data_IF_551455433514
#
_entry.id   IF_551455433514
#
_cell.length_a   1.000
_cell.length_b   1.000
_cell.length_c   1.000
_cell.angle_alpha   90.00
_cell.angle_beta   90.00
_cell.angle_gamma   90.00
#
_symmetry.space_group_name_H-M   'P 1'
#
loop_
_entity.id
_entity.type
_entity.pdbx_description
1 polymer ?
#
# COMPACT_ATOMS: atom_id res chain seq x y z
N UNK A 1 -8.89 -11.07 -0.17
CA UNK A 1 -8.06 -11.66 0.17
C UNK A 1 -7.30 -11.80 1.46
N UNK A 2 -6.34 -12.54 1.73
CA UNK A 2 -5.68 -12.75 3.03
C UNK A 2 -4.11 -13.05 2.28
N UNK A 3 -3.47 -12.03 3.38
CA UNK A 3 -1.87 -12.35 3.19
C UNK A 3 -1.57 -12.96 4.43
N UNK A 4 -0.60 -13.57 4.60
CA UNK A 4 0.27 -13.62 5.67
C UNK A 4 1.64 -13.68 5.02
N UNK A 5 2.73 -13.98 5.93
CA UNK A 5 4.11 -13.60 5.71
C UNK A 5 4.73 -14.69 4.93
N UNK A 6 3.76 -15.74 4.55
CA UNK A 6 4.17 -16.71 3.87
C UNK A 6 3.92 -17.23 2.38
N UNK A 7 1.92 -16.73 2.28
CA UNK A 7 1.21 -17.15 1.75
C UNK A 7 0.04 -15.98 1.40
N UNK A 8 -0.07 -15.50 0.09
CA UNK A 8 -1.48 -15.22 -0.05
C UNK A 8 -2.50 -15.91 -0.25
N UNK A 9 -3.99 -16.19 0.04
CA UNK A 9 -4.63 -16.60 -0.35
C UNK A 9 -5.89 -15.44 -1.39
N UNK A 10 -5.84 -15.82 -2.26
CA UNK A 10 -6.91 -14.94 -3.27
C UNK A 10 -8.27 -15.31 -4.02
N UNK A 11 -8.65 -14.32 -4.00
CA UNK A 11 -10.83 -14.89 -4.06
C UNK A 11 -10.86 -13.89 -5.41
N UNK A 12 -10.41 -14.42 -6.59
CA UNK A 12 -10.76 -13.38 -8.06
C UNK A 12 -11.80 -14.44 -8.85
N UNK A 13 -12.83 -13.61 -9.06
CA UNK A 13 -13.52 -14.42 -9.91
C UNK A 13 -12.82 -15.04 -10.94
N UNK A 14 -13.43 -16.03 -11.21
CA UNK A 14 -12.61 -16.95 -13.06
C UNK A 14 -11.33 -17.55 -12.64
N UNK A 15 -10.56 -17.16 -11.10
CA UNK A 15 -9.36 -17.70 -11.34
C UNK A 15 -9.21 -18.81 -10.50
N UNK A 16 -10.29 -19.42 -9.87
CA UNK A 16 -10.42 -20.46 -8.70
C UNK A 16 -11.36 -21.58 -9.35
N UNK A 17 -11.08 -23.21 -9.33
CA UNK A 17 -12.01 -24.08 -9.92
C UNK A 17 -13.07 -24.24 -9.22
N UNK A 18 -14.58 -24.67 -9.90
CA UNK A 18 -15.75 -24.92 -9.23
C UNK A 18 -15.33 -25.35 -7.95
N UNK A 19 -16.11 -25.05 -6.44
CA UNK A 19 -15.85 -25.38 -5.47
C UNK A 19 -14.95 -25.45 -5.15
N UNK A 20 -13.83 -24.31 -5.14
CA UNK A 20 -12.71 -24.10 -4.30
C UNK A 20 -12.31 -22.21 -5.39
N UNK A 21 -13.04 -21.54 -4.18
CA UNK A 21 -12.96 -20.41 -5.08
C UNK A 21 -11.86 -19.42 -4.58
N UNK A 22 -11.00 -19.75 -3.66
CA UNK A 22 -9.64 -19.77 -3.13
C UNK A 22 -8.36 -20.20 -3.66
N UNK A 23 -7.31 -18.93 -4.07
CA UNK A 23 -6.10 -19.30 -4.58
C UNK A 23 -5.08 -19.32 -4.09
N UNK A 24 -4.24 -20.10 -3.65
CA UNK A 24 -3.65 -20.27 -2.60
C UNK A 24 -2.02 -19.91 -3.58
N UNK A 25 -1.04 -18.97 -3.23
CA UNK A 25 0.27 -18.51 -3.75
C UNK A 25 1.12 -18.34 -2.81
N UNK A 26 2.11 -19.27 -2.95
CA UNK A 26 3.78 -18.72 -2.02
C UNK A 26 4.30 -17.44 -2.23
N UNK A 27 4.32 -16.68 -1.64
CA UNK A 27 5.03 -14.98 -1.51
C UNK A 27 6.68 -15.44 -1.34
N UNK A 28 7.26 -16.87 -0.78
CA UNK A 28 8.70 -17.01 -0.98
C UNK A 28 9.26 -17.50 -2.59
N UNK A 29 8.18 -17.52 -3.56
CA UNK A 29 8.89 -17.68 -4.63
C UNK A 29 9.89 -16.96 -5.34
N UNK A 30 10.82 -17.29 -6.88
CA UNK A 30 11.76 -16.19 -6.86
C UNK A 30 11.04 -15.64 -8.46
N UNK A 31 9.69 -16.19 -8.90
CA UNK A 31 9.18 -15.79 -10.16
C UNK A 31 7.79 -15.65 -10.17
N UNK A 32 6.78 -14.91 -10.68
CA UNK A 32 5.55 -15.22 -10.81
C UNK A 32 5.05 -14.12 -10.06
N UNK A 33 3.36 -14.20 -9.93
CA UNK A 33 3.06 -13.09 -9.33
C UNK A 33 2.82 -13.55 -7.35
N UNK A 34 3.32 -14.58 -7.40
CA UNK A 34 3.10 -14.95 -5.56
C UNK A 34 4.73 -13.74 -5.50
N UNK A 35 6.07 -13.98 -6.03
CA UNK A 35 6.95 -13.37 -5.64
C UNK A 35 6.89 -12.17 -5.86
N UNK A 36 5.76 -11.58 -7.01
CA UNK A 36 5.62 -9.86 -6.83
C UNK A 36 4.86 -9.66 -5.31
N UNK A 37 3.59 -10.25 -5.01
CA UNK A 37 3.34 -10.19 -4.23
C UNK A 37 3.58 -10.30 -2.98
N UNK A 38 5.02 -11.19 -2.50
CA UNK A 38 6.05 -11.26 -1.70
C UNK A 38 6.83 -10.01 -1.30
N UNK A 39 7.48 -9.31 -2.39
CA UNK A 39 7.78 -8.14 -2.64
C UNK A 39 7.35 -7.06 -2.64
N UNK A 40 6.14 -6.60 -2.47
CA UNK A 40 5.16 -5.88 -1.93
C UNK A 40 4.56 -5.54 -0.62
N UNK A 41 4.67 -7.18 -0.17
CA UNK A 41 4.35 -6.99 1.20
C UNK A 41 5.41 -7.24 2.14
N UNK A 42 6.81 -7.60 1.71
CA UNK A 42 8.05 -6.98 2.10
C UNK A 42 8.32 -5.63 2.11
N UNK A 43 7.55 -4.95 1.20
CA UNK A 43 7.91 -3.84 1.09
C UNK A 43 7.03 -2.90 1.96
N UNK A 44 5.89 -3.49 2.27
CA UNK A 44 4.65 -2.96 3.15
C UNK A 44 5.14 -3.26 4.49
N UNK A 45 6.17 -3.97 4.86
CA UNK A 45 6.16 -4.64 5.98
C UNK A 45 7.22 -3.64 6.57
N UNK A 46 8.30 -3.37 5.60
CA UNK A 46 9.48 -1.89 5.35
C UNK A 46 8.74 -0.31 5.32
N UNK A 47 8.16 -0.77 4.67
CA UNK A 47 6.60 0.67 5.40
C UNK A 47 6.17 0.80 6.42
N UNK A 48 6.88 0.69 7.30
CA UNK A 48 6.34 1.33 8.70
C UNK A 48 5.31 2.72 8.44
N UNK A 49 4.48 3.20 8.76
CA UNK A 49 3.59 4.17 9.19
C UNK A 49 4.72 5.37 9.55
N UNK A 50 5.73 5.06 10.30
CA UNK A 50 6.87 6.11 10.65
C UNK A 50 7.30 6.64 9.09
N UNK A 51 7.79 5.26 8.67
CA UNK A 51 8.46 6.42 7.35
C UNK A 51 7.77 6.47 6.42
N UNK A 52 6.57 6.37 6.19
CA UNK A 52 5.53 7.53 5.79
C UNK A 52 5.60 8.95 5.85
N UNK A 53 5.38 8.55 7.54
CA UNK A 53 5.56 10.15 7.71
C UNK A 53 6.54 10.95 7.63
N UNK A 54 8.08 10.31 7.72
CA UNK A 54 9.04 10.87 7.18
C UNK A 54 8.91 11.47 5.71
N UNK A 55 8.41 10.57 4.82
CA UNK A 55 8.09 11.59 3.48
C UNK A 55 7.20 12.54 3.45
N UNK A 56 6.09 12.82 4.44
CA UNK A 56 5.36 13.94 5.55
C UNK A 56 6.55 15.24 5.70
N UNK A 57 7.23 14.74 6.40
CA UNK A 57 8.53 15.65 7.01
C UNK A 57 9.62 15.95 6.09
N UNK A 58 9.51 15.34 4.87
CA UNK A 58 10.18 16.68 3.78
C UNK A 58 8.90 17.27 3.23
N UNK A 59 8.06 17.64 3.43
CA UNK A 59 6.87 19.00 2.99
C UNK A 59 7.55 20.00 3.44
N UNK A 60 7.70 20.86 3.20
CA UNK A 60 8.33 22.34 3.31
C UNK A 60 7.31 23.32 3.07
N UNK A 61 5.79 22.59 2.52
CA UNK A 61 4.63 23.68 2.84
C UNK A 61 3.66 22.90 3.61
N UNK A 62 3.94 22.30 4.93
CA UNK A 62 3.12 21.87 5.75
C UNK A 62 2.13 22.87 6.66
N UNK A 63 1.04 22.93 6.45
CA UNK A 63 -0.04 23.69 7.13
C UNK A 63 -1.19 22.73 8.00
N UNK A 64 -1.53 23.29 8.77
CA UNK A 64 -2.68 23.38 9.78
C UNK A 64 -3.71 23.74 8.87
N UNK A 65 -4.80 23.09 8.51
CA UNK A 65 -5.80 23.47 8.10
C UNK A 65 -7.25 23.44 8.54
N UNK A 66 -7.38 22.95 9.46
CA UNK A 66 -8.87 22.54 10.72
C UNK A 66 -8.47 21.40 11.49
N UNK A 67 -10.11 21.16 11.97
CA UNK A 67 -10.56 20.21 12.54
C UNK A 67 -11.03 18.99 11.80
N UNK A 68 -11.41 17.46 12.16
CA UNK A 68 -12.24 17.14 11.70
C UNK A 68 -12.45 15.81 12.11
N UNK A 69 -13.83 14.98 12.30
CA UNK A 69 -13.68 14.06 13.15
C UNK A 69 -13.66 12.67 11.68
N UNK A 70 -12.40 12.00 11.62
CA UNK A 70 -12.35 10.51 11.09
C UNK A 70 -12.84 9.34 11.77
N UNK A 71 -14.07 8.73 11.47
CA UNK A 71 -14.22 6.75 12.28
C UNK A 71 -14.53 7.71 13.97
N UNK A 72 -15.41 8.78 13.88
CA UNK A 72 -15.66 9.27 15.47
C UNK A 72 -14.70 9.81 16.54
N UNK A 73 -13.25 9.94 15.70
CA UNK A 73 -11.97 10.02 16.70
C UNK A 73 -12.13 12.00 16.03
N UNK A 74 -11.74 12.76 16.85
CA UNK A 74 -11.63 14.17 16.27
C UNK A 74 -9.69 14.29 16.36
N UNK A 75 -9.75 14.88 15.18
CA UNK A 75 -8.26 14.84 14.35
C UNK A 75 -8.06 16.33 13.80
N UNK A 76 -6.32 16.67 14.02
CA UNK A 76 -6.31 17.40 13.26
C UNK A 76 -5.99 17.39 11.71
N UNK A 77 -6.25 18.29 10.75
CA UNK A 77 -6.09 17.71 9.66
C UNK A 77 -4.71 18.84 8.78
N UNK A 78 -4.00 18.32 8.43
CA UNK A 78 -3.13 18.81 7.58
C UNK A 78 -2.67 18.94 5.98
N UNK A 79 -1.96 19.91 5.42
CA UNK A 79 -2.14 19.55 3.79
C UNK A 79 -0.40 19.96 3.65
N UNK A 80 -0.31 19.50 2.83
CA UNK A 80 1.66 19.89 2.07
C UNK A 80 1.56 19.02 0.46
N UNK A 81 3.11 19.33 0.57
CA UNK A 81 3.41 18.69 -0.92
C UNK A 81 4.70 17.74 -0.78
N UNK A 82 5.47 17.13 -1.68
CA UNK A 82 6.30 17.29 -1.80
C UNK A 82 7.07 16.58 -2.97
N UNK A 83 7.92 17.14 -3.75
CA UNK A 83 8.79 16.06 -4.72
C UNK A 83 9.34 14.77 -4.51
N UNK A 84 8.86 14.41 -5.75
CA UNK A 84 9.13 12.76 -6.25
C UNK A 84 10.37 12.28 -6.34
N UNK A 85 11.36 13.72 -6.62
CA UNK A 85 12.95 14.07 -6.74
C UNK A 85 13.36 13.68 -5.41
N UNK A 86 12.80 14.42 -4.24
CA UNK A 86 12.88 14.39 -2.99
C UNK A 86 13.06 12.93 -2.26
N UNK A 87 11.95 12.72 -2.49
CA UNK A 87 11.14 11.14 -1.74
C UNK A 87 12.55 10.28 -2.47
N UNK A 88 12.27 10.16 -3.76
CA UNK A 88 13.24 9.15 -4.28
C UNK A 88 14.96 8.83 -3.79
N UNK A 89 15.52 10.28 -3.21
CA UNK A 89 16.55 10.10 -2.32
C UNK A 89 16.67 9.47 -0.94
N UNK A 90 14.91 9.47 -0.47
CA UNK A 90 15.37 8.57 1.08
C UNK A 90 14.96 7.23 0.22
N UNK A 91 14.38 6.74 -0.51
CA UNK A 91 14.25 5.27 -0.47
C UNK A 91 16.11 4.44 -0.93
N UNK A 92 15.47 3.10 0.00
CA UNK A 92 16.45 2.35 -0.19
C UNK A 92 16.72 2.32 -2.02
N UNK A 93 18.12 1.75 -2.54
CA UNK A 93 18.50 1.71 -4.03
C UNK A 93 17.92 0.75 -4.75
N UNK A 94 17.76 -0.36 -4.29
CA UNK A 94 16.39 -1.33 -4.93
C UNK A 94 15.24 -1.02 -5.09
N UNK A 95 14.76 0.40 -4.40
CA UNK A 95 13.24 0.56 -4.40
C UNK A 95 13.59 1.27 -5.54
N UNK A 96 14.36 2.43 -5.24
CA UNK A 96 14.87 3.48 -6.19
C UNK A 96 14.60 3.45 -7.70
N UNK A 97 14.97 2.56 -7.94
CA UNK A 97 14.91 2.19 -9.48
C UNK A 97 13.71 1.77 -9.86
N UNK A 98 12.67 0.95 -9.48
CA UNK A 98 11.61 0.35 -9.36
C UNK A 98 10.91 1.37 -9.51
N UNK A 99 10.39 1.88 -8.90
CA UNK A 99 9.41 3.46 -8.51
C UNK A 99 9.74 4.30 -9.12
N UNK A 100 11.22 4.51 -9.34
CA UNK A 100 11.35 5.84 -10.38
C UNK A 100 11.12 5.74 -11.94
N UNK A 101 11.61 4.27 -12.49
CA UNK A 101 10.57 3.73 -13.70
C UNK A 101 9.06 3.89 -13.87
N UNK A 102 7.91 3.71 -12.75
CA UNK A 102 7.03 3.91 -12.88
C UNK A 102 6.40 5.40 -12.79
N UNK A 103 7.22 6.17 -12.07
CA UNK A 103 6.88 7.34 -11.74
C UNK A 103 7.18 8.60 -12.78
N UNK A 104 8.52 8.04 -13.55
CA UNK A 104 8.94 9.13 -14.77
C UNK A 104 7.83 8.37 -16.01
N UNK A 105 7.58 6.78 -16.03
CA UNK A 105 6.03 6.60 -17.39
C UNK A 105 4.66 7.84 -16.92
N UNK A 106 4.69 8.21 -15.57
CA UNK A 106 3.00 8.53 -15.40
C UNK A 106 3.83 10.30 -15.48
N UNK A 107 5.16 10.67 -15.70
CA UNK A 107 5.11 11.89 -15.65
C UNK A 107 4.66 12.85 -14.13
N UNK A 108 4.98 12.04 -12.86
CA UNK A 108 4.28 12.35 -11.72
C UNK A 108 5.76 13.38 -11.19
N UNK A 109 5.90 14.63 -11.15
CA UNK A 109 6.96 15.52 -10.69
C UNK A 109 6.48 15.62 -8.98
N UNK A 110 5.19 16.02 -8.52
CA UNK A 110 5.04 16.07 -7.53
C UNK A 110 3.62 15.46 -6.64
N UNK A 111 3.67 15.35 -5.88
CA UNK A 111 2.64 14.84 -4.56
C UNK A 111 1.95 15.83 -3.69
N UNK A 112 0.63 15.93 -3.66
CA UNK A 112 0.17 16.68 -2.72
C UNK A 112 -0.61 15.71 -1.68
N UNK A 113 -0.50 16.04 -0.12
CA UNK A 113 -1.37 15.11 0.48
C UNK A 113 -2.09 16.01 1.28
N UNK A 114 -2.95 15.15 2.06
CA UNK A 114 -3.73 15.84 3.38
C UNK A 114 -3.70 14.57 4.40
N UNK A 115 -3.29 14.85 5.45
CA UNK A 115 -3.37 14.29 6.63
C UNK A 115 -3.85 14.28 8.07
N UNK A 116 -4.99 13.28 8.39
CA UNK A 116 -5.79 13.53 9.52
C UNK A 116 -4.72 12.96 10.94
N UNK A 117 -4.74 13.47 11.57
CA UNK A 117 -3.68 12.86 13.05
C UNK A 117 -4.62 13.46 14.43
N UNK A 118 -4.93 12.30 15.66
CA UNK A 118 -5.82 12.81 16.30
C UNK A 118 -4.71 12.76 17.58
N UNK A 119 -5.58 13.39 18.46
CA UNK A 119 -5.02 13.82 19.97
C UNK A 119 -3.78 13.08 20.32
N UNK A 120 -3.73 11.48 19.88
CA UNK A 120 -2.46 10.83 20.40
C UNK A 120 -1.13 11.01 19.43
N UNK A 121 -1.45 12.14 18.44
CA UNK A 121 -0.05 11.98 17.16
C UNK A 121 -0.51 10.74 16.48
N UNK A 122 -1.29 9.97 16.53
CA UNK A 122 -1.96 9.16 15.64
C UNK A 122 -2.07 9.59 14.03
N UNK A 123 -1.56 9.00 13.28
CA UNK A 123 -2.42 9.47 11.81
C UNK A 123 -3.76 8.67 11.98
N UNK A 124 -4.70 9.00 11.12
CA UNK A 124 -6.02 8.18 11.65
C UNK A 124 -6.56 8.65 10.18
N UNK A 125 -5.59 9.15 9.18
CA UNK A 125 -6.19 9.18 7.42
C UNK A 125 -5.19 9.72 6.93
N UNK A 126 -5.09 9.58 5.28
CA UNK A 126 -3.98 10.10 4.56
C UNK A 126 -4.66 10.32 3.15
N UNK A 127 -4.45 11.22 2.55
CA UNK A 127 -5.09 11.47 0.70
C UNK A 127 -3.72 12.15 0.47
N UNK A 128 -3.24 11.30 -0.96
CA UNK A 128 -2.57 11.15 -2.05
C UNK A 128 -2.93 11.88 -2.97
N UNK A 129 -2.70 12.96 -3.56
CA UNK A 129 -3.27 13.63 -4.97
C UNK A 129 -2.06 13.77 -5.53
N UNK A 130 -1.48 12.81 -7.21
CA UNK A 130 -0.48 12.58 -7.91
C UNK A 130 -1.17 12.34 -9.47
N UNK A 131 -0.58 14.25 -9.65
CA UNK A 131 -0.88 14.40 -10.59
C UNK A 131 0.28 13.91 -12.09
N UNK A 132 0.03 13.52 -13.06
CA UNK A 132 0.99 13.02 -14.17
C UNK A 132 0.30 13.70 -15.14
N UNK A 133 1.51 13.13 -16.59
CA UNK A 133 0.90 14.23 -17.72
C UNK A 133 -0.52 13.69 -18.23
N UNK A 134 -1.19 13.01 -18.21
CA UNK A 134 -2.58 12.21 -18.48
C UNK A 134 -3.45 11.99 -17.61
N UNK A 135 -3.05 12.02 -16.77
CA UNK A 135 -3.91 10.85 -15.53
C UNK A 135 -3.63 11.47 -13.58
N UNK A 136 -5.03 11.52 -13.01
CA UNK A 136 -4.29 11.81 -11.99
C UNK A 136 -4.76 10.94 -10.94
N UNK A 137 -3.82 10.40 -10.16
CA UNK A 137 -4.05 9.12 -9.27
C UNK A 137 -4.81 10.02 -7.79
N UNK A 138 -5.50 9.73 -7.11
CA UNK A 138 -6.04 9.77 -5.47
C UNK A 138 -5.83 8.56 -4.99
N UNK A 139 -5.38 8.35 -4.15
CA UNK A 139 -5.04 7.58 -3.20
C UNK A 139 -5.85 7.51 -1.57
N UNK A 140 -6.47 7.15 -1.27
CA UNK A 140 -6.79 7.34 0.18
C UNK A 140 -6.54 6.07 1.14
N UNK A 141 -6.25 6.49 2.55
CA UNK A 141 -5.85 5.65 3.49
C UNK A 141 -6.62 5.87 4.49
N UNK A 142 -7.55 5.22 4.90
CA UNK A 142 -8.22 4.88 6.41
C UNK A 142 -7.50 4.14 7.46
N UNK A 143 -6.96 4.50 8.41
CA UNK A 143 -6.32 3.74 9.61
C UNK A 143 -7.52 3.80 10.53
N UNK A 144 -7.88 2.42 10.57
CA UNK A 144 -9.56 2.52 11.86
C UNK A 144 -8.80 1.69 12.71
N UNK A 145 -7.84 0.80 12.83
CA UNK A 145 -7.23 0.52 14.46
C UNK A 145 -5.94 0.44 14.36
N UNK A 146 -5.33 0.39 15.29
CA UNK A 146 -3.55 0.37 15.68
C UNK A 146 -3.47 0.04 17.00
N UNK A 147 -2.79 -1.18 16.97
CA UNK A 147 -2.18 -2.18 17.71
C UNK A 147 -3.66 -3.19 18.82
N UNK A 148 -4.33 -3.10 17.49
CA UNK A 148 -5.36 -4.38 17.69
C UNK A 148 -5.44 -5.47 17.43
N UNK A 149 -5.49 -6.70 18.36
CA UNK A 149 -5.49 -8.21 17.91
C UNK A 149 -6.28 -8.28 16.64
N UNK A 150 -5.64 -8.61 15.63
CA UNK A 150 -6.77 -8.98 14.15
C UNK A 150 -6.98 -10.71 14.54
N UNK A 151 -8.27 -11.16 14.32
CA UNK A 151 -8.33 -12.75 13.98
C UNK A 151 -8.59 -12.93 12.38
N UNK A 152 -7.40 -13.52 11.53
CA UNK A 152 -7.69 -13.83 10.69
C UNK A 152 -7.88 -15.22 10.03
N UNK A 153 -9.06 -15.70 9.95
CA UNK A 153 -9.21 -17.18 9.36
C UNK A 153 -9.14 -17.14 8.07
N UNK A 154 -8.31 -18.40 7.99
CA UNK A 154 -8.08 -18.84 7.00
C UNK A 154 -9.17 -19.58 5.99
N UNK A 155 -9.11 -19.71 4.67
CA UNK A 155 -10.22 -20.34 3.99
C UNK A 155 -10.00 -21.80 4.51
N UNK A 156 -10.62 -22.74 4.56
CA UNK A 156 -10.92 -24.27 4.99
C UNK A 156 -10.20 -24.72 3.88
N UNK A 157 -9.24 -25.99 3.91
CA UNK A 157 -8.28 -26.14 2.77
C UNK A 157 -9.41 -26.98 1.97
N UNK A 158 -10.80 -27.27 1.44
CA UNK A 158 -11.54 -27.36 0.80
C UNK A 158 -11.74 -26.73 -0.22
N UNK A 159 -11.76 -25.23 -0.15
CA UNK A 159 -12.10 -24.33 -0.86
C UNK A 159 -11.36 -23.18 -1.40
N UNK A 160 -9.82 -24.45 -1.00
CA UNK A 160 -8.31 -23.79 -1.64
C UNK A 160 -8.00 -24.63 -2.77
N UNK A 161 -7.11 -23.75 -4.08
CA UNK A 161 -6.62 -24.59 -5.05
C UNK A 161 -5.10 -23.85 -5.22
N UNK A 162 -4.57 -24.59 -6.29
CA UNK A 162 -3.29 -24.29 -6.23
C UNK A 162 -3.44 -22.98 -7.66
N UNK A 163 -2.63 -22.16 -7.55
CA UNK A 163 -2.65 -21.63 -8.85
C UNK A 163 -2.38 -22.16 -10.34
N UNK A 164 -3.01 -22.05 -11.11
CA UNK A 164 -2.54 -22.34 -12.99
C UNK A 164 -1.29 -22.03 -13.02
N UNK A 165 -1.22 -23.16 -13.75
CA UNK A 165 0.46 -23.14 -14.41
C UNK A 165 0.87 -21.62 -14.73
N UNK A 166 0.31 -21.06 -15.82
CA UNK A 166 0.13 -19.69 -16.75
C UNK A 166 0.32 -18.58 -15.44
N UNK A 167 0.24 -18.61 -14.37
CA UNK A 167 -0.05 -17.36 -13.26
C UNK A 167 1.55 -17.48 -12.55
N UNK A 168 2.58 -18.39 -13.06
CA UNK A 168 3.69 -19.14 -12.16
C UNK A 168 4.69 -18.65 -13.08
N UNK A 169 4.61 -18.70 -14.86
CA UNK A 169 5.82 -18.32 -15.47
C UNK A 169 5.70 -17.18 -16.93
N UNK A 170 4.11 -16.42 -16.54
CA UNK A 170 4.70 -14.59 -16.99
C UNK A 170 4.85 -13.76 -16.27
N UNK A 171 5.74 -13.71 -16.39
CA UNK A 171 7.06 -12.17 -16.53
C UNK A 171 8.31 -12.30 -16.91
#
# INVERSE_FOLDING_TARGET
EILTTKVAYLKIPGLGSTGKPWVKLSLAGKNGMGAALGQLLQSAENSNPANQTLALTASKDLRKTGTEVINGIPTTRYEGSYSVADEMKKLPPGLRKITSQSIAALGITKVHFTIWIDGKHQMRRVITVEKGSSSTITTKLDIIAINQPVNVTLPPPSQVTSPPANLGTSI
#
